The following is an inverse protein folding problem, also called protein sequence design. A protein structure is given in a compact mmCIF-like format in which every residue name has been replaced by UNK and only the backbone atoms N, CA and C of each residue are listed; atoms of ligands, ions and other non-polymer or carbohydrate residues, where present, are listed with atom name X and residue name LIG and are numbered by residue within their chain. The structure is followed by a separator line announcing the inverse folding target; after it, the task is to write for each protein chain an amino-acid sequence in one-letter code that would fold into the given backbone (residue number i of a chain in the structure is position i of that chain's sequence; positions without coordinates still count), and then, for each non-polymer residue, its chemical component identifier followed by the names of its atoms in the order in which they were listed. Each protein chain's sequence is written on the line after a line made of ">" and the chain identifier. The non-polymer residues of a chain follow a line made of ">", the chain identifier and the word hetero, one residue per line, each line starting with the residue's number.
data_IF_647565174341
#
_entry.id   IF_647565174341
#
_cell.length_a   1.000
_cell.length_b   1.000
_cell.length_c   1.000
_cell.angle_alpha   90.00
_cell.angle_beta   90.00
_cell.angle_gamma   90.00
#
_symmetry.space_group_name_H-M   'P 1'
#
loop_
_entity.id
_entity.type
_entity.pdbx_description
1 polymer ?
#
# COMPACT_ATOMS: atom_id res chain seq x y z
N UNK A 1 15.01 57.60 -18.39
CA UNK A 1 15.50 56.39 -19.06
C UNK A 1 16.07 55.26 -18.55
N UNK A 2 17.10 55.56 -17.75
CA UNK A 2 17.73 54.81 -17.27
C UNK A 2 17.21 54.05 -15.81
N UNK A 3 16.07 54.77 -15.13
CA UNK A 3 15.50 54.58 -13.88
C UNK A 3 14.87 53.38 -14.11
N UNK A 4 13.62 53.62 -14.92
CA UNK A 4 12.88 52.36 -15.38
C UNK A 4 13.78 50.88 -15.11
N UNK A 5 14.79 50.94 -16.21
CA UNK A 5 15.21 49.69 -16.80
C UNK A 5 15.92 48.94 -14.96
N UNK A 6 16.63 49.78 -13.80
CA UNK A 6 16.94 49.61 -12.63
C UNK A 6 15.47 48.63 -12.32
N UNK A 7 14.43 49.13 -12.22
CA UNK A 7 13.41 48.39 -11.04
C UNK A 7 13.02 47.40 -11.84
N UNK A 8 13.08 47.71 -13.52
CA UNK A 8 12.76 46.10 -13.88
C UNK A 8 13.93 45.18 -13.88
N UNK A 9 15.10 45.49 -13.84
CA UNK A 9 16.01 44.63 -13.46
C UNK A 9 15.75 43.86 -12.22
N UNK A 10 15.85 44.96 -11.21
CA UNK A 10 15.96 43.83 -9.90
C UNK A 10 14.20 43.29 -9.67
N UNK A 11 13.31 43.65 -10.29
CA UNK A 11 11.88 42.82 -9.87
C UNK A 11 11.96 41.80 -10.39
N UNK A 12 12.68 41.06 -11.67
CA UNK A 12 13.25 40.03 -12.65
C UNK A 12 13.76 39.12 -11.72
N UNK A 13 14.84 39.64 -10.96
CA UNK A 13 15.70 39.47 -10.22
C UNK A 13 14.92 38.46 -8.42
N UNK A 14 14.39 39.12 -8.15
CA UNK A 14 13.44 39.11 -6.77
C UNK A 14 11.95 37.63 -7.39
N UNK A 15 11.58 38.15 -8.95
CA UNK A 15 10.72 37.28 -9.44
C UNK A 15 11.16 35.78 -10.08
N UNK A 16 12.78 35.70 -10.03
CA UNK A 16 13.55 34.61 -10.35
C UNK A 16 13.90 34.23 -9.31
N UNK A 17 14.39 34.70 -7.78
CA UNK A 17 14.41 33.71 -6.82
C UNK A 17 12.85 33.40 -6.43
N UNK A 18 11.56 34.05 -6.51
CA UNK A 18 10.85 33.06 -5.93
C UNK A 18 10.23 32.21 -6.69
N UNK A 19 10.03 32.31 -8.23
CA UNK A 19 10.21 30.84 -9.10
C UNK A 19 10.63 29.83 -8.78
N UNK A 20 12.37 30.29 -8.62
CA UNK A 20 12.90 29.09 -8.04
C UNK A 20 12.79 28.10 -7.45
N UNK A 21 12.69 28.81 -6.07
CA UNK A 21 12.25 28.63 -4.68
C UNK A 21 10.84 27.68 -5.33
N UNK A 22 9.75 28.37 -5.67
CA UNK A 22 7.98 27.33 -5.71
C UNK A 22 8.90 25.96 -6.91
N UNK A 23 10.05 25.96 -7.90
CA UNK A 23 9.89 24.94 -8.18
C UNK A 23 10.59 23.74 -7.46
N UNK A 24 11.52 24.42 -6.05
CA UNK A 24 12.38 23.27 -5.00
C UNK A 24 10.98 22.88 -4.44
N UNK A 25 10.01 23.88 -4.51
CA UNK A 25 9.07 23.09 -3.40
C UNK A 25 8.46 22.02 -4.13
N UNK A 26 7.93 22.61 -5.59
CA UNK A 26 7.05 21.74 -6.49
C UNK A 26 7.67 20.07 -6.00
N UNK A 27 8.89 20.12 -6.51
CA UNK A 27 10.20 18.76 -6.71
C UNK A 27 10.08 18.09 -5.55
N UNK A 28 10.00 19.08 -4.35
CA UNK A 28 9.98 18.13 -3.19
C UNK A 28 8.66 17.60 -2.90
N UNK A 29 7.45 18.16 -3.17
CA UNK A 29 5.83 17.49 -3.10
C UNK A 29 6.08 16.45 -3.76
N UNK A 30 6.36 16.46 -5.16
CA UNK A 30 6.62 15.40 -6.43
C UNK A 30 7.19 14.19 -5.79
N UNK A 31 8.15 14.35 -5.19
CA UNK A 31 9.08 12.82 -4.81
C UNK A 31 8.71 12.44 -3.66
N UNK A 32 8.08 13.44 -2.73
CA UNK A 32 7.17 13.12 -1.49
C UNK A 32 5.46 11.65 -2.28
N UNK A 33 5.27 12.32 -3.07
CA UNK A 33 3.94 11.50 -4.33
C UNK A 33 4.39 10.32 -4.41
N UNK A 34 5.84 10.65 -5.39
CA UNK A 34 6.28 9.30 -5.89
C UNK A 34 6.84 8.31 -4.72
N UNK A 35 7.41 8.56 -3.68
CA UNK A 35 7.81 7.45 -2.63
C UNK A 35 6.18 7.12 -1.74
N UNK A 36 5.41 7.42 -1.44
CA UNK A 36 4.08 7.00 -1.21
C UNK A 36 3.34 6.43 -2.03
N UNK A 37 3.44 6.52 -3.73
CA UNK A 37 2.93 6.08 -4.58
C UNK A 37 4.06 4.75 -4.74
N UNK A 38 5.32 4.14 -4.36
CA UNK A 38 6.34 3.09 -4.78
C UNK A 38 5.76 2.46 -3.62
N UNK A 39 5.68 2.69 -2.14
CA UNK A 39 5.24 2.28 -0.99
C UNK A 39 3.99 1.55 -1.05
N UNK A 40 3.04 2.04 -1.83
CA UNK A 40 1.64 1.29 -1.55
C UNK A 40 1.72 0.47 -3.10
N UNK A 41 2.75 0.83 -4.07
CA UNK A 41 2.72 -0.51 -4.71
C UNK A 41 3.37 -1.43 -4.54
N UNK A 42 4.43 -1.39 -3.18
CA UNK A 42 5.14 -2.15 -2.54
C UNK A 42 4.21 -3.26 -1.69
N UNK A 43 3.41 -2.69 -0.96
CA UNK A 43 2.53 -3.03 -0.08
C UNK A 43 1.01 -3.97 -0.84
N UNK A 44 0.82 -3.73 -1.97
CA UNK A 44 -0.16 -4.38 -2.92
C UNK A 44 0.56 -5.42 -3.15
N UNK A 45 1.55 -5.24 -4.13
CA UNK A 45 2.43 -6.52 -4.35
C UNK A 45 2.62 -7.64 -3.29
N UNK A 46 2.89 -7.33 -1.83
CA UNK A 46 2.95 -7.93 -0.73
C UNK A 46 1.56 -8.56 -0.53
N UNK A 47 0.58 -7.80 -0.62
CA UNK A 47 -0.66 -8.30 -0.50
C UNK A 47 -1.06 -9.24 -1.34
N UNK A 48 -0.93 -9.21 -2.55
CA UNK A 48 -1.14 -10.30 -3.30
C UNK A 48 -0.58 -11.17 -3.38
N UNK A 49 0.81 -11.28 -2.93
CA UNK A 49 1.90 -12.61 -3.06
C UNK A 49 1.04 -13.12 -1.58
N UNK A 50 0.89 -12.29 -0.68
CA UNK A 50 -0.09 -13.44 0.12
C UNK A 50 -1.66 -13.91 0.15
N UNK A 51 -2.03 -13.13 -0.55
CA UNK A 51 -3.39 -14.01 -1.08
C UNK A 51 -3.41 -15.02 -2.23
N UNK A 52 -1.76 -15.29 -3.00
CA UNK A 52 -1.39 -15.95 -3.86
C UNK A 52 -1.91 -17.27 -3.04
N UNK A 53 -2.79 -18.14 -4.27
CA UNK A 53 -3.50 -19.34 -4.41
C UNK A 53 -2.17 -20.52 -4.01
N UNK A 54 -0.77 -20.24 -4.22
CA UNK A 54 0.46 -21.05 -3.85
C UNK A 54 0.43 -20.87 -2.51
N UNK A 55 0.52 -19.72 -2.02
CA UNK A 55 0.98 -19.28 -0.24
C UNK A 55 -0.17 -19.77 0.72
N UNK A 56 -1.69 -19.29 -0.22
CA UNK A 56 -2.67 -20.28 0.58
C UNK A 56 -2.66 -21.61 0.46
N UNK A 57 -2.15 -22.60 -0.36
CA UNK A 57 -1.97 -23.52 -0.41
C UNK A 57 -0.57 -24.19 0.55
N UNK A 58 0.29 -23.90 1.03
CA UNK A 58 1.26 -23.75 0.73
C UNK A 58 0.52 -23.92 2.81
N UNK A 59 0.10 -23.05 3.16
CA UNK A 59 -0.30 -22.51 4.66
C UNK A 59 -1.61 -23.32 5.01
N UNK A 60 -2.30 -23.87 3.65
CA UNK A 60 -3.36 -24.79 4.19
C UNK A 60 -2.56 -26.53 4.50
N UNK A 61 -1.27 -26.25 3.83
CA UNK A 61 -0.49 -27.95 4.26
C UNK A 61 -0.09 -28.01 5.08
N UNK A 62 0.39 -26.90 5.89
CA UNK A 62 0.84 -26.71 7.40
C UNK A 62 0.10 -26.76 8.67
N UNK A 63 -1.36 -25.93 7.85
CA UNK A 63 -2.32 -26.46 9.45
C UNK A 63 -2.99 -27.27 8.90
N UNK A 64 -2.45 -28.63 8.10
CA UNK A 64 -3.34 -29.36 7.65
C UNK A 64 -4.77 -29.41 7.29
N UNK A 65 -5.27 -28.51 6.58
CA UNK A 65 -6.16 -28.15 6.17
C UNK A 65 -6.15 -28.71 4.19
N UNK A 66 -7.39 -29.56 4.01
CA UNK A 66 -7.09 -30.14 2.86
C UNK A 66 -8.33 -29.27 1.90
N UNK A 67 -8.44 -29.38 0.69
CA UNK A 67 -9.79 -28.91 -0.11
C UNK A 67 -10.97 -29.97 0.42
N UNK A 68 -12.18 -29.34 0.48
CA UNK A 68 -13.64 -30.37 0.65
C UNK A 68 -13.91 -31.33 -0.40
N UNK A 69 -14.15 -32.11 -0.35
CA UNK A 69 -14.18 -33.07 -1.33
C UNK A 69 -15.76 -32.68 -2.01
N UNK A 70 -15.98 -32.62 -2.92
CA UNK A 70 -17.07 -32.73 -3.77
C UNK A 70 -18.53 -33.54 -2.72
N UNK A 71 -19.06 -32.44 -2.21
CA UNK A 71 -20.17 -32.57 -1.44
C UNK A 71 -20.19 -32.52 -0.02
N UNK A 72 -18.99 -32.20 0.72
CA UNK A 72 -18.93 -31.52 1.89
C UNK A 72 -19.32 -30.35 2.25
N UNK A 73 -20.54 -29.94 2.73
CA UNK A 73 -20.93 -28.58 3.39
C UNK A 73 -19.58 -28.15 4.83
N UNK A 74 -19.16 -27.63 4.81
CA UNK A 74 -18.58 -27.20 6.59
C UNK A 74 -19.78 -25.85 6.81
N UNK A 75 -20.11 -26.49 7.83
CA UNK A 75 -20.93 -25.57 8.57
C UNK A 75 -19.91 -24.34 9.77
N UNK A 76 -19.70 -23.42 9.36
CA UNK A 76 -18.79 -22.29 10.59
C UNK A 76 -19.50 -22.08 11.68
N UNK A 77 -20.72 -22.47 12.04
CA UNK A 77 -21.38 -22.08 13.44
C UNK A 77 -21.04 -23.22 14.34
N UNK A 78 -20.81 -23.98 13.93
CA UNK A 78 -20.60 -24.98 15.30
C UNK A 78 -19.19 -25.19 16.00
N UNK A 79 -17.91 -24.64 15.75
CA UNK A 79 -16.61 -24.91 16.72
C UNK A 79 -16.65 -23.38 17.44
N UNK A 80 -17.42 -23.03 18.23
CA UNK A 80 -17.50 -22.36 18.98
C UNK A 80 -17.54 -22.55 20.30
N UNK A 81 -17.77 -23.83 20.91
CA UNK A 81 -17.70 -24.43 21.82
C UNK A 81 -18.22 -26.15 21.29
N UNK A 82 -17.36 -27.55 21.66
CA UNK A 82 -17.31 -27.58 23.21
C UNK A 82 -16.08 -28.69 22.78
N UNK A 83 -15.08 -28.62 23.26
CA UNK A 83 -14.12 -29.46 24.03
C UNK A 83 -15.07 -30.37 25.25
N UNK A 84 -15.05 -31.59 24.90
CA UNK A 84 -15.34 -32.68 26.17
C UNK A 84 -16.33 -33.49 25.93
N UNK A 85 -16.22 -34.70 26.87
CA UNK A 85 -16.90 -35.74 27.06
C UNK A 85 -17.61 -36.67 25.59
N UNK A 86 -16.99 -37.54 25.52
CA UNK A 86 -16.54 -39.25 26.19
C UNK A 86 -17.52 -39.70 25.79
N UNK A 87 -17.19 -41.12 25.35
CA UNK A 87 -17.94 -42.62 25.19
C UNK A 87 -19.22 -42.98 24.53
N UNK A 88 -18.83 -43.49 23.40
CA UNK A 88 -19.57 -44.76 22.94
C UNK A 88 -19.78 -45.93 24.22
N UNK A 89 -20.35 -46.84 24.36
CA UNK A 89 -21.55 -47.30 23.62
C UNK A 89 -22.95 -47.32 23.54
#
# INVERSE_FOLDING_TARGET
>A
MGGTTLVLAVMHVWLNIERVDLAYRYRAIEEEIQNKAALVSKLQLERENLISPYRLKEMAGSLGLQPAQPGQIRNLGLMAGETGATTAP
#
